data_IF_363180529804
#
_entry.id   IF_363180529804
#
_cell.length_a   1.000
_cell.length_b   1.000
_cell.length_c   1.000
_cell.angle_alpha   90.00
_cell.angle_beta   90.00
_cell.angle_gamma   90.00
#
_symmetry.space_group_name_H-M   'P 1'
#
loop_
_entity.id
_entity.type
_entity.pdbx_description
1 polymer ?
#
# COMPACT_ATOMS: atom_id res chain seq x y z
N UNK A 1 -54.03 29.63 -2.85
CA UNK A 1 -55.07 31.07 -3.24
C UNK A 1 -55.60 31.23 -1.91
N UNK A 2 -55.33 32.68 -1.62
CA UNK A 2 -56.31 34.16 -0.54
C UNK A 2 -56.08 33.06 0.86
N UNK A 3 -56.25 34.21 1.60
CA UNK A 3 -55.64 35.79 1.54
C UNK A 3 -55.92 36.03 3.35
N UNK A 4 -55.16 37.11 3.59
CA UNK A 4 -55.36 37.70 5.26
C UNK A 4 -56.38 37.73 6.25
N UNK A 5 -56.45 38.25 7.08
CA UNK A 5 -55.56 39.55 7.87
C UNK A 5 -55.85 39.36 9.27
N UNK A 6 -54.86 39.57 10.24
CA UNK A 6 -54.69 40.89 10.87
C UNK A 6 -55.92 41.21 11.93
N UNK A 7 -55.71 41.65 13.30
CA UNK A 7 -55.51 42.78 14.29
C UNK A 7 -55.42 42.35 15.51
N UNK A 8 -54.30 43.61 16.21
CA UNK A 8 -54.30 44.24 16.84
C UNK A 8 -55.05 44.42 18.15
N UNK A 9 -54.62 44.42 19.57
CA UNK A 9 -53.78 45.26 20.04
C UNK A 9 -53.46 44.80 21.19
N UNK A 10 -52.44 45.13 22.10
CA UNK A 10 -51.86 46.62 23.18
C UNK A 10 -52.24 46.21 24.37
N UNK A 11 -51.43 46.46 25.55
CA UNK A 11 -50.01 47.37 25.50
C UNK A 11 -49.64 47.71 27.22
N UNK A 12 -48.59 47.89 27.25
CA UNK A 12 -47.81 48.41 28.36
C UNK A 12 -47.77 47.72 30.26
N UNK A 13 -47.44 47.47 30.87
CA UNK A 13 -46.04 48.73 30.82
C UNK A 13 -44.71 47.77 32.18
N UNK A 14 -43.62 48.45 32.12
CA UNK A 14 -42.49 48.22 32.91
C UNK A 14 -41.94 46.57 33.71
N UNK A 15 -40.55 46.77 33.69
CA UNK A 15 -39.44 47.42 34.00
C UNK A 15 -38.63 47.19 35.23
N UNK A 16 -37.49 46.99 34.86
CA UNK A 16 -36.59 46.96 35.94
C UNK A 16 -36.03 46.16 36.59
N UNK A 17 -34.85 45.19 36.37
CA UNK A 17 -34.03 44.98 37.12
C UNK A 17 -33.27 43.75 38.04
N UNK A 18 -32.51 43.35 37.66
CA UNK A 18 -31.58 42.34 38.61
C UNK A 18 -31.03 43.00 39.80
N UNK A 19 -30.42 41.86 40.36
CA UNK A 19 -28.82 42.04 40.48
C UNK A 19 -28.36 40.27 40.70
N UNK A 20 -27.12 39.93 40.19
CA UNK A 20 -26.17 39.19 40.47
C UNK A 20 -25.60 38.89 41.47
N UNK A 21 -24.41 38.08 42.13
CA UNK A 21 -23.92 36.60 41.87
C UNK A 21 -23.63 36.29 43.12
N UNK A 22 -23.48 35.06 43.79
CA UNK A 22 -21.80 34.37 43.96
C UNK A 22 -22.24 32.92 44.30
N UNK A 23 -20.22 32.50 43.69
CA UNK A 23 -19.65 31.42 43.23
C UNK A 23 -19.81 29.85 44.83
N UNK A 24 -19.96 29.20 44.87
CA UNK A 24 -19.56 28.34 46.36
C UNK A 24 -19.57 26.93 45.83
N UNK A 25 -17.84 26.18 45.65
CA UNK A 25 -18.25 24.74 46.17
C UNK A 25 -17.25 24.92 47.01
N UNK A 26 -16.68 23.78 47.69
CA UNK A 26 -16.52 22.27 47.52
C UNK A 26 -18.23 21.19 48.70
N UNK A 27 -17.18 20.08 48.81
CA UNK A 27 -17.47 18.90 49.31
C UNK A 27 -18.74 18.73 50.43
N UNK A 28 -18.78 17.39 50.60
CA UNK A 28 -18.58 16.33 50.40
C UNK A 28 -19.14 14.80 51.05
N UNK A 29 -19.32 13.71 50.78
CA UNK A 29 -19.66 12.42 51.02
C UNK A 29 -21.03 12.24 51.81
N UNK A 30 -21.26 10.94 51.79
CA UNK A 30 -22.09 10.11 52.77
C UNK A 30 -23.75 9.77 52.85
N UNK A 31 -23.61 8.58 51.74
CA UNK A 31 -25.13 7.33 52.31
C UNK A 31 -25.86 7.61 53.40
N UNK A 32 -26.68 7.07 52.61
CA UNK A 32 -27.95 6.49 53.48
C UNK A 32 -29.38 5.94 52.60
N UNK A 33 -29.04 4.86 52.29
CA UNK A 33 -30.31 3.47 51.75
C UNK A 33 -31.15 3.40 52.65
N UNK A 34 -32.27 2.99 51.92
CA UNK A 34 -33.44 2.46 51.73
C UNK A 34 -34.67 3.14 50.80
N UNK A 35 -35.25 2.18 50.07
CA UNK A 35 -35.91 0.68 49.94
C UNK A 35 -37.07 0.50 49.05
N UNK A 36 -36.94 -0.57 48.15
CA UNK A 36 -37.77 -0.55 47.19
C UNK A 36 -38.30 -1.76 46.10
N UNK A 37 -37.89 -2.64 46.09
CA UNK A 37 -38.70 -3.77 45.34
C UNK A 37 -38.92 -3.09 43.71
N UNK A 38 -38.73 -4.33 42.95
CA UNK A 38 -37.99 -5.53 42.34
C UNK A 38 -38.68 -5.96 41.11
N UNK A 39 -37.87 -6.13 40.60
CA UNK A 39 -38.21 -7.60 39.37
C UNK A 39 -36.55 -8.13 38.97
N UNK A 40 -36.25 -9.24 39.25
CA UNK A 40 -35.06 -9.72 38.89
C UNK A 40 -35.79 -10.24 37.57
N UNK A 41 -35.04 -10.31 36.31
CA UNK A 41 -35.01 -11.27 35.31
C UNK A 41 -32.99 -11.19 34.54
N UNK A 42 -32.64 -12.53 35.05
CA UNK A 42 -31.17 -12.72 34.17
C UNK A 42 -31.03 -12.43 32.66
N UNK A 43 -29.85 -11.61 32.54
CA UNK A 43 -29.27 -11.82 31.44
C UNK A 43 -27.35 -11.00 31.64
N UNK A 44 -26.67 -12.38 31.40
CA UNK A 44 -25.26 -12.69 31.06
C UNK A 44 -24.37 -11.48 31.04
N UNK A 45 -24.09 -11.06 31.98
CA UNK A 45 -22.56 -10.18 31.37
C UNK A 45 -21.62 -11.61 30.35
N UNK A 46 -21.59 -10.33 29.27
CA UNK A 46 -20.25 -10.89 28.27
C UNK A 46 -18.97 -10.95 29.23
N UNK A 47 -18.24 -12.20 29.36
CA UNK A 47 -17.47 -12.43 29.23
C UNK A 47 -16.60 -12.43 28.23
N UNK A 48 -15.30 -12.36 28.70
CA UNK A 48 -13.77 -11.70 27.54
C UNK A 48 -14.02 -10.51 26.63
N UNK A 49 -13.39 -9.41 26.92
CA UNK A 49 -13.15 -8.18 26.07
C UNK A 49 -11.75 -8.27 26.80
N UNK A 50 -10.76 -9.00 26.71
CA UNK A 50 -9.13 -9.34 27.22
C UNK A 50 -8.43 -8.06 26.10
N UNK A 51 -8.81 -6.68 26.00
CA UNK A 51 -7.97 -5.41 25.59
C UNK A 51 -8.86 -4.39 26.19
N UNK A 52 -7.48 -3.13 26.12
CA UNK A 52 -8.33 -1.76 26.26
C UNK A 52 -9.32 -1.62 25.22
N UNK A 53 -10.96 -2.21 25.22
CA UNK A 53 -11.40 -0.93 24.14
C UNK A 53 -11.85 0.29 24.28
N UNK A 54 -11.08 1.05 23.56
CA UNK A 54 -11.25 2.44 23.44
C UNK A 54 -12.69 2.85 22.55
N UNK A 55 -13.48 2.81 23.50
CA UNK A 55 -15.59 3.47 23.03
C UNK A 55 -14.97 4.85 22.30
N UNK A 56 -15.10 5.02 21.04
CA UNK A 56 -15.08 6.59 20.57
C UNK A 56 -16.29 6.64 20.44
N UNK A 57 -17.01 7.73 20.63
CA UNK A 57 -18.46 8.20 20.08
C UNK A 57 -18.38 8.55 19.16
N UNK A 58 -19.84 8.03 17.91
CA UNK A 58 -19.62 8.20 16.72
C UNK A 58 -19.66 9.37 16.08
N UNK A 59 -20.28 10.27 17.37
CA UNK A 59 -20.55 11.89 16.74
C UNK A 59 -19.17 12.84 17.12
N UNK A 60 -18.27 11.96 17.67
CA UNK A 60 -16.92 12.39 17.61
C UNK A 60 -16.17 13.53 16.60
N UNK A 61 -16.41 12.48 15.45
CA UNK A 61 -15.61 13.25 14.17
C UNK A 61 -16.12 14.41 13.66
N UNK A 62 -18.05 14.21 13.87
CA UNK A 62 -18.90 15.68 12.91
C UNK A 62 -18.16 16.46 14.03
N UNK A 63 -18.46 16.46 15.56
CA UNK A 63 -18.20 17.79 16.44
C UNK A 63 -17.08 18.15 15.88
N UNK A 64 -15.76 17.65 15.85
CA UNK A 64 -14.53 18.09 15.69
C UNK A 64 -13.74 18.20 14.91
N UNK A 65 -14.29 17.63 13.26
CA UNK A 65 -13.91 18.10 12.18
C UNK A 65 -13.41 19.28 12.05
N UNK A 66 -13.26 20.63 12.16
CA UNK A 66 -12.79 21.74 12.20
C UNK A 66 -11.81 21.48 13.11
N UNK A 67 -11.64 21.17 14.21
CA UNK A 67 -10.25 21.63 15.29
C UNK A 67 -9.15 20.26 14.38
N UNK A 68 -9.70 19.38 14.26
CA UNK A 68 -8.67 18.38 13.95
C UNK A 68 -7.89 19.11 12.72
N UNK A 69 -8.87 19.45 11.23
CA UNK A 69 -7.93 19.77 9.89
C UNK A 69 -7.25 21.29 10.42
N UNK A 70 -7.44 21.95 11.45
CA UNK A 70 -6.95 23.31 11.82
C UNK A 70 -5.69 22.51 13.13
N UNK A 71 -5.94 21.52 13.69
CA UNK A 71 -4.48 21.24 14.30
C UNK A 71 -3.87 20.74 13.31
N UNK A 72 -4.05 20.08 12.22
CA UNK A 72 -3.18 19.44 11.41
C UNK A 72 -2.59 20.10 11.03
N UNK A 73 -2.99 21.72 10.44
CA UNK A 73 -2.96 22.76 9.64
C UNK A 73 -1.64 23.64 10.70
N UNK A 74 -1.58 23.77 11.61
CA UNK A 74 -1.34 24.84 12.76
C UNK A 74 -0.30 25.17 12.65
N UNK A 75 0.80 23.87 12.77
CA UNK A 75 2.02 23.89 13.16
C UNK A 75 2.66 23.71 14.12
N UNK A 76 1.73 23.56 15.37
CA UNK A 76 1.67 23.32 16.52
C UNK A 76 2.00 22.05 17.16
N UNK A 77 3.02 21.71 17.82
CA UNK A 77 3.16 19.98 17.85
C UNK A 77 2.31 19.10 18.33
N UNK A 78 1.88 20.02 19.76
CA UNK A 78 0.99 19.26 20.47
C UNK A 78 -0.60 18.72 20.37
N UNK A 79 -0.65 20.25 19.10
CA UNK A 79 -2.27 20.02 18.75
C UNK A 79 -2.13 19.02 17.06
N UNK A 80 -1.02 19.19 16.42
CA UNK A 80 -0.81 18.11 15.41
C UNK A 80 -0.46 16.56 16.11
N UNK A 81 0.00 16.04 17.48
CA UNK A 81 0.38 14.68 17.99
C UNK A 81 -1.18 14.36 18.18
N UNK A 82 -1.92 15.23 18.65
CA UNK A 82 -3.32 15.16 18.97
C UNK A 82 -4.47 14.78 18.32
N UNK A 83 -4.26 15.38 17.02
CA UNK A 83 -4.91 15.05 15.81
C UNK A 83 -4.87 13.88 15.19
N UNK A 84 -3.42 13.78 15.31
CA UNK A 84 -3.09 12.28 14.57
C UNK A 84 -3.50 11.14 15.61
N UNK A 85 -3.27 11.51 16.57
CA UNK A 85 -3.27 10.30 17.60
C UNK A 85 -4.78 10.43 17.50
N UNK A 86 -6.07 11.36 17.15
CA UNK A 86 -7.50 11.13 16.93
C UNK A 86 -7.52 10.34 16.05
N UNK A 87 -7.04 11.07 14.85
CA UNK A 87 -7.34 10.28 13.75
C UNK A 87 -6.47 8.66 13.34
N UNK A 88 -6.16 7.98 13.79
CA UNK A 88 -4.98 6.91 14.31
C UNK A 88 -6.30 5.97 14.60
N UNK A 89 -7.20 6.73 15.86
CA UNK A 89 -8.22 6.14 16.14
C UNK A 89 -9.86 5.78 15.35
N UNK A 90 -9.92 6.82 15.12
CA UNK A 90 -11.04 6.83 14.11
C UNK A 90 -10.36 6.16 12.91
N UNK A 91 -9.55 6.05 12.35
CA UNK A 91 -9.13 5.22 10.70
C UNK A 91 -9.15 3.46 11.21
N UNK A 92 -8.75 3.30 12.83
CA UNK A 92 -9.10 1.74 13.12
C UNK A 92 -10.53 1.33 13.03
N UNK A 93 -10.56 0.35 12.07
CA UNK A 93 -11.80 -0.66 11.86
C UNK A 93 -11.87 -2.08 12.65
N UNK A 94 -12.69 -1.84 13.98
CA UNK A 94 -12.50 -3.49 14.71
C UNK A 94 -13.30 -4.25 13.68
N UNK A 95 -12.99 -5.57 13.96
CA UNK A 95 -13.17 -6.67 13.09
C UNK A 95 -14.60 -6.89 13.05
N UNK A 96 -15.15 -6.98 14.47
CA UNK A 96 -16.79 -6.93 14.38
C UNK A 96 -17.93 -5.79 14.36
N UNK A 97 -17.02 -4.68 14.00
CA UNK A 97 -17.65 -3.23 14.21
C UNK A 97 -18.64 -3.10 12.81
N UNK A 98 -19.81 -3.47 12.65
CA UNK A 98 -20.87 -3.34 11.63
C UNK A 98 -21.36 -1.61 11.61
N UNK A 99 -20.62 -0.63 12.37
CA UNK A 99 -20.62 0.45 11.89
C UNK A 99 -20.54 0.95 11.02
N UNK A 100 -21.77 1.32 10.40
CA UNK A 100 -21.95 2.87 9.37
C UNK A 100 -21.01 3.75 9.76
N UNK A 101 -20.40 4.10 10.87
CA UNK A 101 -19.52 5.52 11.36
C UNK A 101 -18.20 4.69 11.02
N UNK A 102 -18.14 4.38 9.69
CA UNK A 102 -16.62 4.93 9.21
C UNK A 102 -16.66 6.29 9.16
N UNK A 103 -15.13 7.15 9.89
CA UNK A 103 -15.19 8.37 9.54
C UNK A 103 -15.13 8.99 7.63
N UNK A 104 -15.86 9.06 7.16
CA UNK A 104 -15.42 9.42 5.67
C UNK A 104 -15.02 10.63 5.13
N UNK A 105 -13.86 10.47 4.20
CA UNK A 105 -13.48 11.82 4.01
C UNK A 105 -14.44 13.20 3.83
N UNK A 106 -15.61 12.33 2.86
CA UNK A 106 -16.37 13.47 2.37
C UNK A 106 -17.09 13.92 3.87
N UNK A 107 -17.38 13.74 5.08
CA UNK A 107 -17.89 14.55 6.09
C UNK A 107 -16.39 15.34 6.71
N UNK A 108 -15.39 15.18 6.37
CA UNK A 108 -14.40 16.23 7.07
C UNK A 108 -13.61 16.63 5.81
N UNK A 109 -14.13 17.85 5.24
CA UNK A 109 -13.43 18.65 4.23
C UNK A 109 -11.97 19.54 4.16
N UNK A 110 -11.07 19.02 3.52
CA UNK A 110 -9.74 19.39 3.52
C UNK A 110 -9.38 18.68 4.37
N UNK A 111 -9.34 17.16 5.26
CA UNK A 111 -8.95 16.45 6.20
C UNK A 111 -7.89 15.63 4.81
N UNK A 112 -7.98 15.45 4.05
CA UNK A 112 -6.66 14.50 2.97
C UNK A 112 -6.14 16.02 2.70
N UNK A 113 -6.16 17.01 2.04
CA UNK A 113 -5.02 17.84 1.82
C UNK A 113 -4.08 17.74 2.94
N UNK A 114 -4.99 18.32 4.61
CA UNK A 114 -4.57 18.20 5.11
C UNK A 114 -3.45 17.11 5.90
N UNK A 115 -3.82 16.19 5.66
CA UNK A 115 -2.73 14.73 6.23
C UNK A 115 -1.58 14.78 5.05
N UNK A 116 -1.67 15.24 3.73
CA UNK A 116 -1.08 15.29 2.74
C UNK A 116 0.16 16.29 3.22
N UNK A 117 -0.11 17.35 3.12
CA UNK A 117 0.42 18.67 3.97
C UNK A 117 1.55 18.06 4.90
N UNK A 118 1.53 17.22 5.69
CA UNK A 118 2.45 16.80 6.70
C UNK A 118 3.23 15.96 6.36
N UNK A 119 2.96 15.58 5.57
CA UNK A 119 3.96 14.54 4.88
C UNK A 119 4.71 15.24 3.63
N UNK A 120 4.12 16.23 2.98
CA UNK A 120 5.17 17.19 2.10
C UNK A 120 5.87 18.29 3.09
N UNK A 121 5.40 18.65 4.42
CA UNK A 121 6.27 19.28 4.95
C UNK A 121 7.47 18.38 5.61
N UNK A 122 7.53 16.84 6.03
CA UNK A 122 8.92 16.20 6.14
C UNK A 122 9.31 15.77 4.75
N UNK A 123 8.97 15.92 3.67
CA UNK A 123 9.39 15.94 2.20
C UNK A 123 10.82 17.29 2.06
N UNK A 124 9.94 18.60 2.93
CA UNK A 124 10.37 19.81 2.55
C UNK A 124 11.61 19.96 3.22
N UNK A 125 11.96 19.14 4.43
CA UNK A 125 12.97 19.17 5.03
C UNK A 125 14.00 18.77 4.20
N UNK A 126 15.29 20.07 3.93
CA UNK A 126 16.29 20.21 2.87
C UNK A 126 17.02 18.63 3.80
N UNK A 127 17.58 17.45 2.61
CA UNK A 127 18.55 16.95 3.31
C UNK A 127 19.81 18.07 2.89
N UNK A 128 20.44 18.48 3.69
CA UNK A 128 22.02 18.98 3.53
C UNK A 128 22.47 18.22 2.59
N UNK A 129 23.38 18.81 1.26
CA UNK A 129 23.82 18.02 0.13
C UNK A 129 24.47 17.55 0.79
N UNK A 130 25.60 17.16 1.42
CA UNK A 130 26.48 16.11 1.60
C UNK A 130 25.84 14.80 2.39
N UNK A 131 24.29 14.86 2.74
CA UNK A 131 23.38 13.39 3.18
C UNK A 131 22.73 12.94 1.73
N UNK A 132 22.96 13.75 1.11
CA UNK A 132 22.23 13.46 -0.44
C UNK A 132 22.13 12.22 -1.51
N UNK A 133 22.97 11.36 -0.64
CA UNK A 133 23.04 9.86 -1.14
C UNK A 133 23.37 8.71 0.57
N UNK A 134 22.67 8.68 1.36
CA UNK A 134 22.04 8.37 1.86
C UNK A 134 20.95 7.36 2.27
N UNK A 135 20.27 6.58 2.66
CA UNK A 135 18.88 6.00 2.79
C UNK A 135 18.13 7.13 3.71
N UNK A 136 16.97 7.45 4.13
CA UNK A 136 16.50 8.14 5.36
C UNK A 136 16.65 6.97 6.75
N UNK A 137 17.00 7.30 7.29
CA UNK A 137 17.10 6.15 8.91
C UNK A 137 15.85 5.82 9.06
N UNK A 138 15.09 4.93 9.50
CA UNK A 138 13.89 4.20 10.01
C UNK A 138 14.13 4.68 10.82
N UNK A 139 13.13 5.49 12.14
CA UNK A 139 12.83 6.00 13.13
C UNK A 139 12.12 4.76 13.85
N UNK A 140 11.59 3.94 13.14
CA UNK A 140 10.35 3.46 14.16
C UNK A 140 11.00 1.84 14.20
N UNK A 141 11.21 1.12 15.03
CA UNK A 141 11.88 -0.13 15.07
C UNK A 141 13.06 -0.31 13.94
N UNK A 142 14.06 0.97 14.78
CA UNK A 142 14.84 0.75 14.28
C UNK A 142 16.49 -0.59 14.77
N UNK A 143 16.19 -1.31 16.42
CA UNK A 143 16.75 -2.36 15.97
C UNK A 143 15.95 -3.82 15.63
N UNK A 144 14.68 -3.74 14.93
CA UNK A 144 14.11 -4.69 14.76
C UNK A 144 14.54 -5.50 13.18
N UNK A 145 14.71 -6.40 13.11
CA UNK A 145 14.36 -7.04 11.55
C UNK A 145 13.11 -7.31 10.88
N UNK A 146 12.12 -6.53 11.70
CA UNK A 146 10.62 -6.62 11.34
C UNK A 146 10.51 -5.21 11.15
N UNK A 147 9.47 -4.71 10.17
CA UNK A 147 8.76 -3.39 9.97
C UNK A 147 8.01 -2.89 11.46
N UNK A 148 7.41 -1.87 11.66
CA UNK A 148 6.65 -1.67 12.45
C UNK A 148 5.19 -2.48 12.56
N UNK A 149 4.85 -2.74 11.64
CA UNK A 149 4.15 -3.46 11.30
C UNK A 149 3.87 -4.98 10.80
N UNK A 150 5.24 -5.36 11.68
CA UNK A 150 5.15 -6.87 11.25
C UNK A 150 5.90 -7.70 10.01
N UNK A 151 5.77 -6.89 8.74
CA UNK A 151 6.58 -7.57 7.77
C UNK A 151 8.13 -7.97 7.98
N UNK A 152 8.53 -9.11 8.13
CA UNK A 152 9.65 -9.78 8.39
C UNK A 152 10.85 -8.74 6.96
N UNK A 153 12.17 -8.14 7.44
CA UNK A 153 12.81 -8.11 6.45
C UNK A 153 14.13 -9.67 5.75
N UNK A 154 13.37 -10.30 5.05
CA UNK A 154 13.45 -10.95 4.49
C UNK A 154 14.30 -10.43 2.86
N UNK A 155 15.21 -9.98 3.05
CA UNK A 155 16.30 -9.66 1.69
C UNK A 155 16.58 -10.59 1.53
N UNK A 156 16.08 -11.25 -0.23
CA UNK A 156 16.13 -12.86 -0.62
C UNK A 156 17.74 -12.49 -1.08
N UNK A 157 18.72 -13.38 -0.32
CA UNK A 157 19.95 -13.94 -0.96
C UNK A 157 21.12 -12.69 -0.76
N UNK A 158 21.59 -12.49 0.09
CA UNK A 158 22.98 -12.18 -0.22
C UNK A 158 23.85 -12.41 1.16
N UNK A 159 24.22 -13.82 1.21
CA UNK A 159 25.84 -13.86 1.98
C UNK A 159 26.68 -12.94 1.45
N UNK A 160 27.52 -12.24 2.35
CA UNK A 160 28.63 -11.15 2.17
C UNK A 160 28.21 -10.32 0.68
N UNK A 161 27.66 -9.37 1.43
CA UNK A 161 27.79 -8.08 1.09
C UNK A 161 27.63 -6.68 2.15
N UNK A 162 28.68 -6.46 3.14
CA UNK A 162 27.86 -5.46 4.35
C UNK A 162 27.76 -4.12 3.69
N UNK A 163 26.78 -3.52 3.60
CA UNK A 163 26.50 -2.53 4.37
C UNK A 163 27.21 -2.20 5.82
N UNK A 164 27.47 -0.71 6.09
CA UNK A 164 28.07 -0.67 6.90
C UNK A 164 26.88 -0.23 8.16
N UNK A 165 26.85 -0.88 8.74
CA UNK A 165 25.83 -0.95 10.08
C UNK A 165 26.48 -0.26 11.27
N UNK A 166 26.65 1.00 11.04
CA UNK A 166 26.93 2.15 12.08
C UNK A 166 26.19 1.58 14.01
N UNK A 167 26.49 1.01 14.24
CA UNK A 167 25.88 0.18 15.36
C UNK A 167 26.47 0.56 16.42
N UNK A 168 26.15 1.22 17.46
CA UNK A 168 27.05 1.62 18.45
C UNK A 168 26.79 0.55 19.71
N UNK A 169 27.45 -0.94 19.51
CA UNK A 169 27.22 -2.00 20.14
C UNK A 169 27.75 -1.63 21.68
N UNK A 170 26.91 -1.28 23.13
CA UNK A 170 27.12 -1.23 24.25
C UNK A 170 27.20 -2.80 24.42
N UNK A 171 28.62 -3.15 24.82
CA UNK A 171 29.22 -4.80 25.09
C UNK A 171 30.62 -4.46 26.07
N UNK A 172 30.17 -4.37 27.61
CA UNK A 172 31.36 -4.49 28.53
C UNK A 172 32.42 -5.71 28.60
N UNK A 173 33.54 -5.22 28.46
CA UNK A 173 34.64 -5.46 29.15
C UNK A 173 35.82 -6.40 28.22
N UNK A 174 36.82 -6.20 28.40
CA UNK A 174 38.04 -6.77 28.54
C UNK A 174 38.85 -7.02 27.26
N UNK A 175 39.94 -6.46 26.48
CA UNK A 175 41.36 -6.82 26.42
C UNK A 175 41.95 -5.12 26.02
N UNK A 176 42.79 -4.92 26.78
CA UNK A 176 43.65 -3.66 26.54
C UNK A 176 44.42 -4.01 25.48
N UNK A 177 44.74 -2.44 24.89
CA UNK A 177 46.06 -2.62 24.31
C UNK A 177 46.43 -3.01 23.04
N UNK A 178 46.29 -2.04 22.01
CA UNK A 178 47.38 -1.57 21.18
C UNK A 178 46.58 -0.15 20.27
N UNK A 179 47.23 0.40 19.79
CA UNK A 179 46.94 1.67 19.04
C UNK A 179 46.96 3.05 20.19
N UNK A 180 48.38 3.47 21.16
CA UNK A 180 47.97 4.34 21.21
C UNK A 180 49.62 4.84 20.04
N UNK A 181 48.94 5.28 18.89
CA UNK A 181 50.31 6.29 18.51
C UNK A 181 49.35 6.54 16.75
N UNK A 182 48.28 7.35 16.78
CA UNK A 182 47.84 8.18 15.92
C UNK A 182 46.64 9.49 16.67
N UNK A 183 46.74 9.76 17.92
CA UNK A 183 46.36 10.80 18.13
C UNK A 183 46.50 12.39 17.94
N UNK A 184 47.27 12.55 16.86
CA UNK A 184 47.82 14.07 16.74
C UNK A 184 47.45 14.76 15.41
N UNK A 185 46.97 13.81 14.78
CA UNK A 185 46.58 14.52 13.16
C UNK A 185 44.82 14.18 12.53
N UNK A 186 43.97 14.15 13.38
CA UNK A 186 42.39 13.82 12.99
C UNK A 186 41.95 15.00 14.05
N UNK A 187 42.82 15.74 15.08
CA UNK A 187 41.60 16.44 15.54
C UNK A 187 41.08 18.62 14.97
N UNK A 188 41.10 17.86 13.54
CA UNK A 188 41.47 19.47 12.95
C UNK A 188 39.97 19.26 12.22
N UNK A 189 39.44 18.59 12.10
CA UNK A 189 38.34 18.55 10.39
C UNK A 189 37.28 18.49 11.86
N UNK A 190 36.45 18.00 13.03
CA UNK A 190 35.35 17.89 13.74
C UNK A 190 34.76 18.56 13.78
N UNK A 191 35.60 20.29 13.74
CA UNK A 191 34.65 21.25 14.74
C UNK A 191 33.82 22.48 13.41
N UNK A 192 33.89 21.82 12.44
CA UNK A 192 33.28 22.57 11.43
C UNK A 192 31.93 21.95 10.63
N UNK A 193 31.66 20.85 11.29
CA UNK A 193 30.47 19.65 10.52
C UNK A 193 29.40 20.15 11.10
N UNK A 194 29.30 20.53 12.84
CA UNK A 194 28.30 21.23 13.44
C UNK A 194 27.66 22.26 12.76
N UNK A 195 26.99 22.46 11.40
CA UNK A 195 26.50 23.90 11.04
C UNK A 195 25.15 23.26 11.34
N UNK A 196 24.50 22.88 12.57
CA UNK A 196 23.19 23.24 12.81
C UNK A 196 22.94 24.31 12.78
N UNK A 197 22.32 24.79 11.07
CA UNK A 197 21.69 25.90 10.91
C UNK A 197 20.66 26.87 12.05
N UNK A 198 20.97 27.73 12.38
CA UNK A 198 20.01 28.65 13.42
C UNK A 198 18.02 28.19 12.90
N UNK A 199 18.55 27.76 11.83
CA UNK A 199 16.94 27.69 11.32
C UNK A 199 16.61 25.95 10.45
N UNK A 200 17.52 25.01 10.63
CA UNK A 200 17.83 23.54 10.87
C UNK A 200 16.78 22.84 11.81
N UNK A 201 16.35 22.21 11.62
CA UNK A 201 16.04 21.26 12.89
C UNK A 201 17.25 20.04 13.31
N UNK A 202 17.07 20.24 14.27
CA UNK A 202 18.03 19.17 15.11
C UNK A 202 17.33 18.02 14.72
N UNK A 203 18.29 16.92 15.23
CA UNK A 203 18.04 15.50 14.80
C UNK A 203 16.51 14.93 15.75
N UNK A 204 16.40 15.19 17.01
CA UNK A 204 14.83 14.69 17.94
C UNK A 204 13.84 15.73 16.80
N UNK A 205 14.44 17.03 16.02
CA UNK A 205 13.22 17.77 15.54
C UNK A 205 12.94 16.98 14.31
N UNK A 206 14.09 16.91 13.62
CA UNK A 206 13.77 15.84 12.08
C UNK A 206 13.43 14.44 12.48
N UNK A 207 13.70 13.97 13.93
CA UNK A 207 12.68 12.50 13.90
C UNK A 207 11.57 12.61 14.71
N UNK A 208 11.00 13.87 15.42
CA UNK A 208 9.69 13.93 15.53
C UNK A 208 8.87 14.17 14.13
N UNK A 209 9.31 14.95 13.32
CA UNK A 209 8.45 15.41 12.31
C UNK A 209 8.58 13.93 10.94
N UNK A 210 9.53 13.16 11.31
CA UNK A 210 9.66 11.71 10.17
C UNK A 210 7.99 10.89 11.14
N UNK A 211 7.93 11.04 12.45
CA UNK A 211 6.94 10.00 13.14
C UNK A 211 5.97 10.69 12.43
N UNK A 212 5.28 12.40 12.44
CA UNK A 212 4.54 12.72 12.25
C UNK A 212 4.05 12.32 10.61
N UNK A 213 4.76 12.02 9.88
CA UNK A 213 4.89 11.94 8.22
C UNK A 213 4.29 10.51 8.38
N UNK A 214 5.18 9.86 8.83
CA UNK A 214 4.69 7.98 8.89
C UNK A 214 3.15 8.05 9.56
N UNK A 215 2.78 8.85 10.93
CA UNK A 215 1.39 8.51 11.48
C UNK A 215 0.61 8.69 10.19
N UNK A 216 0.53 10.21 9.83
CA UNK A 216 -0.15 10.74 8.53
C UNK A 216 -0.59 9.45 7.22
N UNK A 217 0.76 9.13 6.84
CA UNK A 217 0.49 8.26 5.75
C UNK A 217 0.08 6.70 6.05
N UNK A 218 -0.32 6.29 7.73
CA UNK A 218 -0.67 5.29 7.94
C UNK A 218 -2.02 5.64 8.11
N UNK A 219 -2.78 6.67 8.53
CA UNK A 219 -3.92 7.00 8.31
C UNK A 219 -4.33 7.03 7.22
N UNK A 220 -3.78 7.49 5.64
CA UNK A 220 -4.42 7.85 4.51
C UNK A 220 -4.39 6.53 4.28
N UNK A 221 -3.24 5.17 4.68
CA UNK A 221 -3.20 3.99 4.01
C UNK A 221 -4.66 3.81 4.65
N UNK A 222 -5.12 3.65 5.70
CA UNK A 222 -5.90 2.91 6.68
C UNK A 222 -7.50 3.59 6.25
N UNK A 223 -7.83 4.79 5.71
CA UNK A 223 -8.68 5.73 4.80
C UNK A 223 -8.80 4.61 3.66
N UNK A 224 -7.77 4.28 2.86
CA UNK A 224 -8.17 3.48 1.53
C UNK A 224 -8.83 2.18 1.80
N UNK A 225 -8.88 1.96 3.20
CA UNK A 225 -9.47 0.43 3.27
C UNK A 225 -11.12 1.08 3.71
N UNK A 226 -11.46 1.94 3.82
CA UNK A 226 -12.52 2.45 4.50
C UNK A 226 -13.58 2.62 3.11
N UNK A 227 -14.83 2.44 3.03
CA UNK A 227 -16.02 2.08 1.75
C UNK A 227 -15.73 3.76 1.30
N UNK A 228 -16.55 4.04 0.23
CA UNK A 228 -16.56 5.29 -0.21
C UNK A 228 -15.24 6.54 -0.26
N UNK A 229 -14.32 6.05 0.79
CA UNK A 229 -12.84 7.01 0.96
C UNK A 229 -11.86 6.47 -0.60
N UNK A 230 -12.08 4.93 -1.08
CA UNK A 230 -11.35 4.89 -2.30
C UNK A 230 -12.02 5.55 -3.31
N UNK A 231 -12.74 5.89 -3.62
CA UNK A 231 -13.21 7.25 -4.70
C UNK A 231 -12.67 8.21 -4.56
N UNK A 232 -12.80 8.89 -3.35
CA UNK A 232 -12.20 10.34 -3.25
C UNK A 232 -11.14 9.93 -3.22
N UNK A 233 -10.21 9.35 -2.41
CA UNK A 233 -8.76 9.02 -2.68
C UNK A 233 -8.14 8.83 -4.04
N UNK A 234 -8.77 8.01 -5.13
CA UNK A 234 -8.45 7.78 -6.27
C UNK A 234 -8.34 8.89 -7.53
N UNK A 235 -9.46 9.59 -7.43
CA UNK A 235 -9.77 11.38 -7.84
C UNK A 235 -8.60 12.27 -7.51
N UNK A 236 -7.77 12.14 -6.03
CA UNK A 236 -7.57 13.37 -5.71
C UNK A 236 -5.99 13.41 -6.23
N UNK A 237 -5.71 14.10 -6.78
CA UNK A 237 -4.63 14.50 -8.25
C UNK A 237 -3.00 14.31 -6.76
N UNK A 238 -3.21 15.09 -5.93
CA UNK A 238 -2.16 15.49 -5.06
C UNK A 238 -2.31 13.90 -3.91
N UNK A 239 -3.02 13.59 -3.50
CA UNK A 239 -2.82 11.92 -2.75
C UNK A 239 -2.25 11.24 -3.75
N UNK A 240 -2.51 11.26 -5.06
CA UNK A 240 -1.76 9.94 -5.98
C UNK A 240 -0.57 10.22 -5.82
N UNK A 241 -0.12 12.04 -6.42
CA UNK A 241 1.49 12.66 -6.65
C UNK A 241 2.22 12.12 -5.40
N UNK A 242 1.57 12.18 -4.05
CA UNK A 242 2.34 12.01 -2.69
C UNK A 242 3.04 10.52 -2.65
N UNK A 243 1.77 9.59 -2.77
CA UNK A 243 2.16 8.09 -2.86
C UNK A 243 3.10 7.84 -3.73
N UNK A 244 2.80 7.97 -5.34
CA UNK A 244 3.97 8.00 -5.81
C UNK A 244 5.38 8.01 -6.10
N UNK A 245 5.15 9.82 -5.56
CA UNK A 245 6.70 10.06 -5.15
C UNK A 245 7.26 9.06 -3.93
N UNK A 246 6.61 8.98 -3.03
CA UNK A 246 7.29 8.07 -2.11
C UNK A 246 7.35 6.41 -2.40
N UNK A 247 7.03 5.78 -3.72
CA UNK A 247 7.30 4.80 -4.41
C UNK A 247 8.78 4.81 -5.34
N UNK A 248 8.63 6.62 -5.52
CA UNK A 248 9.49 6.71 -6.72
C UNK A 248 10.97 7.01 -6.01
N UNK A 249 11.19 7.25 -4.83
CA UNK A 249 12.15 7.59 -3.87
C UNK A 249 12.53 6.61 -2.81
N UNK A 250 11.81 5.04 -2.88
CA UNK A 250 11.80 4.13 -2.17
C UNK A 250 13.16 3.71 -1.51
N UNK A 251 14.41 3.97 -1.90
CA UNK A 251 15.84 3.82 -2.12
C UNK A 251 16.26 4.78 -1.10
N UNK A 252 15.85 5.82 -1.10
CA UNK A 252 16.21 6.82 -0.07
C UNK A 252 14.68 7.14 0.72
N UNK A 253 13.67 7.00 0.63
CA UNK A 253 12.54 7.15 1.70
C UNK A 253 12.43 6.57 2.75
N UNK A 254 12.16 6.84 4.04
CA UNK A 254 11.83 5.90 5.38
C UNK A 254 10.94 4.69 4.27
N UNK A 255 11.32 3.39 4.93
CA UNK A 255 10.52 2.26 4.70
C UNK A 255 8.74 2.15 5.25
N UNK A 256 8.35 2.71 6.46
CA UNK A 256 7.34 2.39 6.62
C UNK A 256 6.05 3.19 5.75
N UNK A 257 6.62 5.20 5.08
CA UNK A 257 6.45 5.39 4.30
C UNK A 257 6.01 5.07 2.98
N UNK A 258 7.08 4.21 2.65
CA UNK A 258 7.16 3.45 0.93
C UNK A 258 6.14 2.27 1.46
N UNK A 259 6.15 1.66 2.73
CA UNK A 259 4.71 0.65 2.92
C UNK A 259 3.33 0.67 2.95
N UNK A 260 3.60 3.00 3.27
CA UNK A 260 2.23 2.87 3.73
C UNK A 260 1.27 3.24 2.50
N UNK A 261 2.46 3.71 1.20
CA UNK A 261 1.96 4.11 0.17
C UNK A 261 1.64 2.82 -0.63
N UNK A 262 2.82 2.19 -0.68
CA UNK A 262 2.07 0.61 -1.97
C UNK A 262 1.37 0.13 -1.32
N UNK A 263 0.58 -0.14 0.10
CA UNK A 263 -0.79 -0.62 0.56
C UNK A 263 -2.11 -0.01 0.24
N UNK A 264 -1.98 1.81 0.14
CA UNK A 264 -2.60 2.18 -0.33
C UNK A 264 -2.73 2.29 -1.48
N UNK A 265 -1.71 2.76 -2.37
CA UNK A 265 -2.39 2.43 -4.01
C UNK A 265 -2.64 0.84 -4.68
N UNK A 266 -2.15 0.25 -3.90
CA UNK A 266 -2.78 -1.40 -4.45
C UNK A 266 -4.25 -1.38 -4.28
N UNK A 267 -4.67 -0.93 -2.89
CA UNK A 267 -5.78 -1.03 -2.58
C UNK A 267 -6.78 0.26 -3.58
N UNK A 268 -6.11 1.54 -3.77
CA UNK A 268 -7.09 2.28 -5.10
C UNK A 268 -6.96 2.01 -6.19
N UNK A 269 -5.62 1.16 -7.13
CA UNK A 269 -5.72 0.61 -7.93
C UNK A 269 -6.50 0.32 -9.13
N UNK A 270 -7.55 -0.17 -8.63
CA UNK A 270 -9.47 -1.11 -9.30
C UNK A 270 -9.42 0.37 -10.20
N UNK A 271 -9.31 1.55 -9.32
CA UNK A 271 -10.42 3.06 -9.47
C UNK A 271 -9.29 4.00 -10.35
N UNK A 272 -8.03 4.01 -10.13
CA UNK A 272 -7.13 4.71 -10.65
C UNK A 272 -6.62 4.44 -12.21
N UNK A 273 -6.67 5.63 -12.81
CA UNK A 273 -6.79 6.36 -14.42
C UNK A 273 -5.51 7.18 -14.09
N UNK A 274 -4.39 6.55 -14.79
CA UNK A 274 -2.68 7.33 -14.59
C UNK A 274 -3.51 8.44 -15.59
N UNK A 275 -4.04 8.85 -16.23
CA UNK A 275 -4.12 10.04 -16.75
C UNK A 275 -4.56 11.28 -16.07
N UNK A 276 -4.68 10.69 -14.86
CA UNK A 276 -4.89 12.18 -13.91
C UNK A 276 -3.33 12.97 -13.49
N UNK A 277 -2.51 12.39 -13.85
CA UNK A 277 -0.85 12.73 -13.78
C UNK A 277 -1.19 13.29 -15.35
N UNK A 278 -1.62 13.59 -16.38
CA UNK A 278 -2.07 14.45 -17.11
C UNK A 278 -2.73 15.76 -17.13
N UNK A 279 -3.27 16.27 -16.13
CA UNK A 279 -4.01 17.03 -15.91
C UNK A 279 -3.15 18.63 -15.94
N UNK A 280 -3.34 19.88 -16.78
CA UNK A 280 -2.91 20.72 -17.13
C UNK A 280 -3.36 22.04 -15.67
N UNK A 281 -3.85 21.19 -14.54
CA UNK A 281 -3.85 21.94 -13.34
C UNK A 281 -2.76 21.93 -12.67
N UNK A 282 -2.58 23.00 -11.91
CA UNK A 282 -1.25 23.14 -10.96
C UNK A 282 -1.17 21.99 -10.40
N UNK A 283 0.06 21.63 -10.09
CA UNK A 283 0.75 20.44 -9.25
C UNK A 283 2.10 20.94 -8.55
N UNK A 284 2.54 20.26 -7.50
CA UNK A 284 3.35 20.57 -6.70
C UNK A 284 4.35 19.62 -6.66
N UNK A 285 4.11 18.46 -6.89
CA UNK A 285 4.70 16.97 -7.23
C UNK A 285 4.61 16.28 -8.45
N UNK A 286 6.22 16.99 -9.07
CA UNK A 286 6.50 16.48 -10.56
C UNK A 286 6.11 15.16 -11.16
N UNK A 287 5.02 14.45 -10.34
CA UNK A 287 4.60 12.64 -11.54
C UNK A 287 4.08 12.78 -12.51
N UNK A 288 4.38 11.93 -13.42
CA UNK A 288 3.75 12.32 -15.30
C UNK A 288 3.44 10.44 -15.00
N UNK A 289 2.75 10.14 -15.97
CA UNK A 289 1.89 8.74 -16.19
C UNK A 289 3.14 7.65 -16.42
N UNK A 290 4.79 8.55 -17.25
CA UNK A 290 5.50 7.96 -17.04
C UNK A 290 6.28 7.36 -15.95
N UNK A 291 6.99 8.11 -15.54
CA UNK A 291 7.32 8.53 -14.28
C UNK A 291 6.50 7.04 -13.36
N UNK A 292 5.45 7.60 -12.53
CA UNK A 292 4.40 6.43 -12.48
C UNK A 292 4.90 5.39 -12.69
N UNK A 293 4.94 4.80 -14.00
CA UNK A 293 4.68 3.48 -14.41
C UNK A 293 6.61 2.62 -13.59
N UNK A 294 7.24 4.05 -14.26
CA UNK A 294 8.54 3.77 -13.49
C UNK A 294 8.90 3.26 -12.43
N UNK A 295 8.39 4.01 -11.46
CA UNK A 295 8.30 3.56 -10.06
C UNK A 295 7.69 2.52 -9.67
N UNK A 296 6.55 2.06 -10.42
CA UNK A 296 6.13 0.53 -10.43
C UNK A 296 7.01 -0.17 -10.96
N UNK A 297 8.36 -0.03 -12.04
CA UNK A 297 9.04 -0.85 -11.92
C UNK A 297 10.55 -1.23 -11.11
N UNK A 298 10.41 0.30 -10.62
CA UNK A 298 11.49 0.35 -9.47
C UNK A 298 11.17 -1.23 -8.46
N UNK A 299 10.20 -0.25 -8.15
CA UNK A 299 9.54 -1.42 -6.79
C UNK A 299 9.32 -3.09 -6.94
N UNK A 300 9.20 -2.97 -8.38
CA UNK A 300 8.94 -4.76 -9.11
C UNK A 300 9.90 -5.06 -8.83
N UNK A 301 11.48 -4.45 -9.24
CA UNK A 301 12.92 -4.63 -9.08
C UNK A 301 13.46 -4.86 -7.73
N UNK A 302 12.76 -4.48 -6.69
CA UNK A 302 13.44 -4.19 -5.09
C UNK A 302 13.58 -5.73 -4.65
N UNK A 303 14.72 -5.84 -3.87
CA UNK A 303 14.79 -6.95 -2.76
C UNK A 303 14.19 -6.86 -1.74
N UNK A 304 13.26 -5.98 -1.40
CA UNK A 304 12.10 -6.31 -0.52
C UNK A 304 11.01 -7.12 -0.80
N UNK A 305 10.72 -8.60 -0.46
CA UNK A 305 9.78 -9.40 -1.04
C UNK A 305 7.99 -8.61 -0.45
N UNK A 306 8.00 -7.70 0.58
CA UNK A 306 6.77 -7.16 0.53
C UNK A 306 6.67 -6.12 -0.77
N UNK A 307 7.40 -5.68 -0.82
CA UNK A 307 7.54 -4.41 -2.03
C UNK A 307 7.24 -5.18 -3.34
N UNK A 308 7.97 -5.74 -3.65
CA UNK A 308 7.45 -6.21 -5.10
C UNK A 308 7.01 -6.83 -5.57
N UNK A 309 5.97 -7.55 -3.74
CA UNK A 309 4.41 -8.57 -4.36
C UNK A 309 3.81 -7.47 -4.09
N UNK A 310 3.64 -6.53 -3.60
CA UNK A 310 2.92 -4.93 -3.65
C UNK A 310 2.60 -4.82 -5.23
N UNK A 311 4.03 -4.60 -5.63
CA UNK A 311 4.44 -3.78 -6.91
C UNK A 311 3.19 -4.75 -8.45
N UNK A 312 3.65 -6.12 -8.16
CA UNK A 312 3.46 -7.32 -8.94
C UNK A 312 1.69 -7.35 -8.73
N UNK A 313 0.71 -7.01 -7.52
CA UNK A 313 -0.55 -6.89 -7.16
C UNK A 313 -0.87 -5.91 -7.81
N UNK A 314 -0.36 -4.42 -7.62
CA UNK A 314 -0.42 -3.08 -8.17
C UNK A 314 -0.29 -3.50 -9.57
N UNK A 315 0.38 -3.80 -10.49
CA UNK A 315 0.34 -3.78 -12.25
C UNK A 315 -0.43 -4.82 -12.68
N UNK A 316 -1.12 -6.35 -11.72
CA UNK A 316 -2.09 -6.62 -11.94
C UNK A 316 -3.55 -6.02 -11.80
N UNK A 317 -3.53 -5.20 -11.43
CA UNK A 317 -4.83 -4.36 -10.78
C UNK A 317 -5.16 -3.26 -11.64
N UNK A 318 -3.97 -2.63 -11.74
CA UNK A 318 -4.10 -1.64 -13.19
C UNK A 318 -4.53 -2.03 -14.91
N UNK A 319 -3.73 -2.78 -15.20
CA UNK A 319 -4.17 -3.19 -16.19
C UNK A 319 -5.08 -3.83 -16.27
N UNK A 320 -6.04 -4.14 -15.64
CA UNK A 320 -7.37 -4.10 -15.47
C UNK A 320 -7.80 -3.07 -16.31
N UNK A 321 -8.11 -1.87 -15.92
CA UNK A 321 -8.88 -0.53 -16.34
C UNK A 321 -7.66 -0.15 -18.03
N UNK A 322 -8.39 -0.84 -18.68
CA UNK A 322 -8.30 -0.04 -20.26
C UNK A 322 -7.66 1.06 -20.66
N UNK A 323 -7.97 2.10 -19.79
CA UNK A 323 -7.88 3.52 -19.63
C UNK A 323 -5.85 3.97 -19.74
N UNK A 324 -5.83 2.84 -18.83
CA UNK A 324 -4.12 2.43 -18.40
C UNK A 324 -3.05 1.60 -19.35
N UNK A 325 -3.73 0.95 -20.07
CA UNK A 325 -3.67 0.01 -21.23
C UNK A 325 -2.12 0.84 -22.05
N UNK A 326 -2.37 2.28 -22.57
CA UNK A 326 -1.21 2.59 -23.33
C UNK A 326 -0.08 3.30 -22.38
N UNK A 327 -0.34 3.16 -21.05
CA UNK A 327 1.12 3.43 -20.29
C UNK A 327 1.83 2.20 -19.76
N UNK A 328 0.88 0.77 -19.80
CA UNK A 328 1.73 0.06 -19.07
C UNK A 328 2.48 -0.86 -20.41
N UNK A 329 1.39 -0.95 -21.52
CA UNK A 329 2.00 -1.58 -22.94
C UNK A 329 3.31 -1.53 -23.34
N UNK A 330 4.29 -0.43 -23.35
CA UNK A 330 5.59 -0.20 -23.47
C UNK A 330 6.57 -1.05 -22.47
N UNK A 331 5.68 -1.21 -21.73
CA UNK A 331 7.10 -1.69 -20.08
C UNK A 331 6.85 -3.57 -19.99
N UNK A 332 5.41 -4.32 -20.90
CA UNK A 332 5.48 -5.72 -21.23
C UNK A 332 6.39 -5.98 -20.86
N UNK A 333 7.34 -6.36 -21.98
CA UNK A 333 8.53 -6.98 -22.14
C UNK A 333 9.52 -7.11 -20.16
N UNK A 334 9.54 -5.82 -19.65
CA UNK A 334 10.63 -5.83 -19.14
C UNK A 334 9.07 -6.66 -17.52
N UNK A 335 8.02 -6.62 -17.22
CA UNK A 335 7.06 -7.16 -16.81
C UNK A 335 7.14 -7.83 -16.97
N UNK A 336 6.85 -8.68 -17.87
CA UNK A 336 6.94 -10.49 -18.16
C UNK A 336 8.01 -10.67 -17.13
N UNK A 337 9.14 -10.61 -18.15
CA UNK A 337 10.63 -10.79 -17.43
C UNK A 337 10.25 -10.92 -15.77
N UNK A 338 10.27 -9.90 -15.19
CA UNK A 338 10.27 -9.45 -13.63
C UNK A 338 9.31 -10.52 -13.09
N UNK A 339 7.77 -10.56 -13.57
CA UNK A 339 7.27 -11.33 -13.34
C UNK A 339 7.20 -12.97 -13.22
N UNK A 340 7.72 -13.22 -14.58
CA UNK A 340 8.49 -14.71 -14.84
C UNK A 340 9.09 -15.45 -13.43
N UNK A 341 10.21 -14.14 -13.34
CA UNK A 341 11.15 -14.47 -12.38
C UNK A 341 11.04 -14.82 -10.99
N UNK A 342 9.57 -13.62 -10.17
CA UNK A 342 8.91 -13.60 -9.22
C UNK A 342 8.40 -15.20 -8.96
N UNK A 343 7.71 -15.91 -9.90
CA UNK A 343 7.36 -16.88 -10.12
C UNK A 343 7.82 -17.77 -9.56
N UNK A 344 9.36 -17.66 -9.74
CA UNK A 344 10.16 -19.51 -9.26
C UNK A 344 10.78 -18.97 -7.60
N UNK A 345 10.20 -17.65 -6.89
CA UNK A 345 10.86 -17.30 -5.34
C UNK A 345 9.50 -18.54 -4.66
N UNK A 346 10.84 -19.01 -3.37
CA UNK A 346 9.85 -19.75 -2.95
C UNK A 346 9.18 -19.31 -1.49
N UNK A 347 8.21 -18.29 -2.29
CA UNK A 347 7.04 -17.37 -1.95
C UNK A 347 5.86 -17.44 -1.98
N UNK A 348 4.96 -17.46 -1.63
CA UNK A 348 3.62 -18.10 -1.89
C UNK A 348 2.61 -16.62 -2.44
N UNK A 349 3.12 -15.75 -2.02
CA UNK A 349 2.48 -14.33 -2.15
C UNK A 349 2.80 -13.92 -3.39
N UNK A 350 4.36 -13.78 -3.68
CA UNK A 350 4.91 -13.63 -4.29
C UNK A 350 4.29 -14.53 -5.80
N UNK A 351 4.51 -15.64 -5.67
CA UNK A 351 4.18 -16.31 -6.80
C UNK A 351 2.23 -16.18 -6.93
N UNK A 352 1.92 -15.76 -5.82
CA UNK A 352 0.43 -15.54 -6.41
C UNK A 352 -0.15 -14.00 -7.12
N UNK A 353 1.06 -13.62 -6.55
CA UNK A 353 0.84 -11.91 -7.09
C UNK A 353 1.21 -11.68 -8.34
N UNK A 354 2.77 -12.80 -8.87
CA UNK A 354 2.71 -12.70 -10.54
C UNK A 354 2.36 -13.31 -11.22
N UNK A 355 1.73 -14.61 -11.00
CA UNK A 355 0.41 -15.67 -11.47
C UNK A 355 -0.52 -14.86 -11.72
N UNK A 356 -1.51 -13.75 -10.46
CA UNK A 356 -2.44 -12.73 -10.61
C UNK A 356 -1.99 -11.73 -11.75
N UNK A 357 -1.11 -11.50 -11.75
CA UNK A 357 -0.65 -10.00 -12.62
C UNK A 357 -0.11 -10.37 -14.16
N UNK A 358 0.46 -11.45 -14.48
CA UNK A 358 0.42 -12.38 -15.61
C UNK A 358 -1.05 -12.45 -16.09
N UNK A 359 -1.98 -13.46 -15.57
CA UNK A 359 -3.02 -14.00 -16.04
C UNK A 359 -3.97 -12.46 -16.70
N UNK A 360 -4.30 -11.56 -16.12
CA UNK A 360 -4.27 -10.16 -16.34
C UNK A 360 -4.13 -9.68 -17.89
N UNK A 361 -2.74 -9.36 -17.46
CA UNK A 361 -1.99 -9.27 -18.63
C UNK A 361 -1.88 -10.34 -20.14
N UNK A 362 -2.26 -11.34 -20.02
CA UNK A 362 -2.30 -12.12 -21.00
C UNK A 362 -3.74 -11.98 -21.58
N UNK A 363 -4.88 -11.60 -20.87
CA UNK A 363 -6.53 -11.64 -21.17
C UNK A 363 -6.33 -10.00 -21.71
N UNK A 364 -5.00 -8.92 -21.91
CA UNK A 364 -5.28 -8.01 -22.29
C UNK A 364 -5.65 -7.74 -24.11
N UNK A 365 -4.31 -8.30 -25.08
CA UNK A 365 -4.22 -8.66 -26.27
C UNK A 365 -3.16 -9.67 -27.23
N UNK A 366 -3.52 -10.01 -27.96
CA UNK A 366 -2.93 -10.86 -28.52
C UNK A 366 -1.31 -10.17 -28.25
N UNK A 367 -0.50 -9.42 -28.68
CA UNK A 367 0.93 -9.49 -28.45
C UNK A 367 1.24 -9.69 -27.18
N UNK A 368 0.49 -9.47 -25.98
CA UNK A 368 0.94 -9.49 -24.64
C UNK A 368 1.48 -11.23 -24.68
N UNK A 369 0.07 -12.13 -25.19
CA UNK A 369 0.21 -13.40 -25.56
C UNK A 369 1.90 -13.85 -25.85
N UNK A 370 1.94 -13.47 -27.25
CA UNK A 370 3.48 -13.64 -27.60
C UNK A 370 4.23 -13.70 -27.21
N UNK A 371 4.61 -12.37 -26.60
CA UNK A 371 5.47 -11.98 -26.01
C UNK A 371 5.60 -12.77 -24.53
N UNK A 372 4.58 -13.32 -23.72
CA UNK A 372 4.70 -14.04 -22.75
C UNK A 372 5.11 -15.40 -23.47
N UNK A 373 4.78 -15.75 -23.93
CA UNK A 373 5.03 -17.47 -24.82
C UNK A 373 6.56 -17.17 -25.26
N UNK A 374 7.18 -16.04 -25.43
CA UNK A 374 8.54 -15.61 -25.85
C UNK A 374 9.32 -15.78 -25.14
N UNK A 375 8.85 -15.53 -23.54
CA UNK A 375 9.42 -15.39 -22.35
C UNK A 375 10.24 -16.01 -21.49
N UNK A 376 11.58 -16.19 -21.63
CA UNK A 376 12.42 -17.68 -21.08
C UNK A 376 11.65 -18.05 -19.93
N UNK A 377 11.68 -19.43 -19.76
CA UNK A 377 10.95 -20.24 -18.95
C UNK A 377 9.36 -19.83 -18.65
N UNK A 378 8.70 -18.97 -19.46
CA UNK A 378 7.36 -18.21 -18.62
C UNK A 378 6.54 -20.16 -18.62
N UNK A 379 7.02 -20.76 -19.60
CA UNK A 379 5.96 -21.87 -19.68
C UNK A 379 6.54 -23.24 -18.97
N UNK A 380 7.55 -23.50 -18.63
CA UNK A 380 8.15 -23.90 -17.47
C UNK A 380 7.87 -23.90 -16.10
N UNK A 381 7.93 -22.51 -15.84
CA UNK A 381 7.49 -21.70 -14.48
C UNK A 381 5.67 -21.93 -14.30
N UNK A 382 5.25 -22.07 -15.39
CA UNK A 382 3.47 -21.82 -15.12
C UNK A 382 3.21 -23.22 -15.26
N UNK A 383 4.04 -24.53 -15.80
CA UNK A 383 3.74 -25.80 -15.75
C UNK A 383 4.31 -25.81 -13.98
N UNK A 384 5.20 -25.84 -13.74
CA UNK A 384 5.49 -25.73 -12.17
C UNK A 384 4.69 -25.81 -11.26
N UNK A 385 4.27 -24.71 -11.45
CA UNK A 385 3.07 -24.03 -10.70
C UNK A 385 1.67 -25.33 -10.30
N UNK A 386 1.38 -25.48 -11.54
CA UNK A 386 0.30 -26.45 -11.72
C UNK A 386 0.54 -27.95 -11.06
N UNK A 387 2.17 -28.51 -11.18
CA UNK A 387 2.42 -30.03 -10.70
C UNK A 387 2.98 -29.87 -10.03
N UNK A 388 3.69 -28.69 -8.88
CA UNK A 388 3.26 -28.15 -7.67
C UNK A 388 2.77 -27.08 -6.87
N UNK A 389 1.54 -27.72 -6.52
CA UNK A 389 0.49 -27.24 -6.69
C UNK A 389 0.89 -26.28 -5.23
N UNK A 390 0.33 -24.74 -5.59
CA UNK A 390 -0.03 -24.22 -4.29
C UNK A 390 -0.87 -23.65 -3.57
N UNK A 391 -0.74 -23.52 -2.52
CA UNK A 391 -1.96 -23.56 -1.34
C UNK A 391 -3.09 -22.62 -2.01
N UNK A 392 -3.22 -21.72 -2.45
CA UNK A 392 -4.29 -21.13 -2.73
C UNK A 392 -5.22 -21.49 -4.54
N UNK A 393 -5.95 -22.60 -4.66
CA UNK A 393 -6.38 -23.44 -6.14
C UNK A 393 -6.25 -22.48 -7.11
N UNK A 394 -6.49 -21.08 -6.62
CA UNK A 394 -7.19 -20.52 -7.62
C UNK A 394 -6.05 -19.78 -8.42
N UNK A 395 -4.58 -19.65 -7.79
CA UNK A 395 -3.19 -19.65 -8.60
C UNK A 395 -3.07 -20.68 -9.22
N UNK A 396 -3.17 -21.78 -9.27
CA UNK A 396 -2.70 -23.30 -10.45
C UNK A 396 -3.84 -23.16 -11.63
N UNK A 397 -5.57 -22.53 -11.08
CA UNK A 397 -6.47 -22.05 -11.91
C UNK A 397 -5.52 -21.42 -12.69
N UNK A 398 -5.70 -19.91 -12.25
CA UNK A 398 -5.20 -19.27 -13.39
C UNK A 398 -3.92 -19.48 -14.38
N UNK A 399 -2.46 -19.82 -13.69
CA UNK A 399 -1.61 -20.79 -14.58
C UNK A 399 -2.20 -21.12 -15.80
N UNK A 400 -2.74 -22.65 -15.51
CA UNK A 400 -3.65 -23.27 -16.18
C UNK A 400 -4.60 -22.43 -17.28
N UNK A 401 -4.99 -21.41 -16.65
CA UNK A 401 -5.95 -20.66 -18.09
C UNK A 401 -4.85 -19.72 -18.82
N UNK A 402 -3.84 -19.19 -18.52
CA UNK A 402 -2.93 -18.83 -18.85
C UNK A 402 -1.88 -19.98 -20.08
N UNK A 403 -1.80 -20.83 -19.92
CA UNK A 403 -1.61 -21.84 -20.62
C UNK A 403 -2.41 -22.64 -21.87
N UNK A 404 -3.66 -22.13 -21.62
CA UNK A 404 -4.90 -22.33 -22.63
C UNK A 404 -5.32 -21.09 -23.53
N UNK A 405 -5.13 -19.74 -22.59
CA UNK A 405 -4.72 -18.33 -23.45
C UNK A 405 -3.60 -18.56 -24.44
N UNK A 406 -2.58 -18.52 -24.07
CA UNK A 406 -1.23 -19.11 -24.70
C UNK A 406 -1.51 -19.99 -26.28
N UNK A 407 -1.92 -20.77 -26.14
CA UNK A 407 -2.24 -22.07 -26.52
C UNK A 407 -2.70 -21.80 -27.74
N UNK A 408 -3.81 -20.87 -27.49
CA UNK A 408 -5.17 -20.16 -28.73
C UNK A 408 -4.46 -19.44 -29.87
N UNK A 409 -3.07 -18.69 -29.51
CA UNK A 409 -2.63 -18.53 -30.75
C UNK A 409 -1.79 -18.99 -31.37
N UNK A 410 -1.90 -18.83 -32.84
CA UNK A 410 -1.32 -20.07 -33.46
C UNK A 410 0.19 -19.76 -33.68
N UNK A 411 0.45 -18.45 -33.47
CA UNK A 411 2.15 -17.79 -33.44
C UNK A 411 2.75 -18.73 -32.38
N UNK A 412 2.47 -19.05 -31.40
CA UNK A 412 2.94 -19.88 -30.20
C UNK A 412 2.87 -21.24 -30.27
N UNK A 413 2.44 -21.80 -31.05
CA UNK A 413 2.19 -23.23 -31.30
C UNK A 413 3.74 -24.00 -31.53
N UNK A 414 4.81 -23.14 -32.12
CA UNK A 414 6.06 -23.44 -32.46
C UNK A 414 6.32 -23.68 -30.90
N UNK A 415 6.16 -22.85 -30.16
CA UNK A 415 7.07 -22.85 -28.57
C UNK A 415 6.25 -24.02 -27.55
N UNK A 416 4.81 -24.26 -27.88
CA UNK A 416 4.25 -24.56 -26.88
C UNK A 416 4.36 -26.31 -27.11
N UNK A 417 4.35 -26.71 -28.50
CA UNK A 417 4.62 -27.98 -28.82
C UNK A 417 5.77 -28.59 -28.06
N UNK A 418 6.81 -27.99 -27.82
CA UNK A 418 7.81 -28.64 -26.97
C UNK A 418 7.41 -29.34 -25.60
N UNK A 419 6.35 -28.89 -24.87
CA UNK A 419 5.71 -29.26 -24.11
C UNK A 419 4.16 -29.99 -23.81
N UNK A 420 4.22 -31.07 -25.12
CA UNK A 420 3.34 -31.86 -25.37
C UNK A 420 3.08 -33.35 -24.38
N UNK A 421 4.75 -33.15 -23.89
CA UNK A 421 4.29 -34.35 -23.06
C UNK A 421 3.86 -33.60 -21.55
N UNK A 422 4.65 -32.81 -21.21
CA UNK A 422 4.07 -32.64 -20.15
C UNK A 422 2.13 -32.16 -19.63
N UNK A 423 2.10 -31.68 -21.01
CA UNK A 423 0.22 -31.33 -21.07
C UNK A 423 -0.41 -33.23 -20.91
N UNK A 424 0.22 -33.78 -21.49
CA UNK A 424 -0.64 -35.10 -21.30
C UNK A 424 -0.44 -35.71 -20.06
N UNK A 425 0.73 -35.66 -19.47
CA UNK A 425 0.85 -35.91 -18.31
C UNK A 425 -0.05 -35.56 -17.07
N UNK A 426 0.08 -34.14 -17.16
CA UNK A 426 -1.01 -33.21 -16.51
C UNK A 426 -2.59 -33.95 -16.47
N UNK A 427 -3.09 -33.39 -17.73
CA UNK A 427 -3.97 -34.60 -17.93
C UNK A 427 -4.59 -35.77 -17.76
N UNK A 428 -3.51 -36.50 -17.71
CA UNK A 428 -3.94 -38.06 -17.02
C UNK A 428 -3.70 -38.41 -15.66
N UNK A 429 -2.88 -36.87 -15.22
CA UNK A 429 -2.79 -36.52 -13.71
C UNK A 429 -3.71 -36.65 -12.71
N UNK A 430 -4.65 -35.42 -12.27
CA UNK A 430 -5.50 -35.35 -11.56
C UNK A 430 -6.44 -34.75 -12.69
N UNK A 431 -7.71 -34.96 -11.90
CA UNK A 431 -9.09 -34.35 -12.95
C UNK A 431 -9.36 -32.70 -12.95
N UNK A 432 -8.62 -32.28 -11.86
CA UNK A 432 -8.81 -30.75 -11.67
C UNK A 432 -8.94 -30.21 -12.62
N UNK A 433 -7.72 -30.38 -13.47
CA UNK A 433 -7.18 -29.54 -15.01
C UNK A 433 -7.49 -30.12 -16.32
N UNK A 434 -8.14 -31.23 -15.73
CA UNK A 434 -8.47 -32.43 -17.16
C UNK A 434 -8.93 -31.80 -18.57
N UNK A 435 -10.10 -31.26 -18.29
CA UNK A 435 -10.86 -30.45 -19.26
C UNK A 435 -9.97 -29.16 -19.55
N UNK A 436 -9.42 -28.47 -19.12
CA UNK A 436 -8.31 -27.08 -19.72
C UNK A 436 -7.00 -27.55 -20.09
N UNK A 437 -6.35 -28.98 -20.24
CA UNK A 437 -5.45 -29.53 -20.37
C UNK A 437 -5.76 -30.45 -22.17
N UNK A 438 -7.32 -31.02 -22.13
CA UNK A 438 -7.59 -31.35 -23.17
C UNK A 438 -7.82 -30.49 -24.38
N UNK A 439 -8.39 -29.32 -24.05
CA UNK A 439 -8.44 -28.18 -24.93
C UNK A 439 -7.49 -27.87 -25.76
N UNK A 440 -6.18 -27.27 -24.74
CA UNK A 440 -4.69 -27.70 -24.88
C UNK A 440 -4.09 -28.20 -25.90
N UNK A 441 -4.30 -30.14 -25.89
CA UNK A 441 -4.05 -30.62 -26.49
C UNK A 441 -4.50 -30.69 -27.93
N UNK A 442 -5.96 -30.30 -28.00
CA UNK A 442 -6.74 -30.25 -29.06
C UNK A 442 -6.39 -29.17 -29.75
N UNK A 443 -6.08 -28.09 -29.48
CA UNK A 443 -5.92 -27.01 -30.28
C UNK A 443 -4.03 -26.97 -30.59
N UNK A 444 -3.47 -27.55 -29.73
CA UNK A 444 -2.30 -27.62 -30.66
C UNK A 444 -2.09 -29.34 -31.47
N UNK A 445 -2.88 -29.80 -31.60
CA UNK A 445 -2.86 -30.95 -32.51
C UNK A 445 -3.90 -30.50 -33.81
N UNK A 446 -5.05 -30.00 -33.63
CA UNK A 446 -6.12 -30.19 -34.65
C UNK A 446 -6.19 -29.23 -35.38
N UNK A 447 -5.32 -27.68 -35.42
CA UNK A 447 -5.58 -26.67 -36.27
C UNK A 447 -4.07 -27.03 -37.24
N UNK A 448 -3.96 -27.46 -38.58
CA UNK A 448 -3.48 -27.59 -39.52
C UNK A 448 -2.38 -26.66 -39.69
N UNK A 449 -1.18 -26.51 -39.54
CA UNK A 449 0.32 -25.67 -39.66
C UNK A 449 0.14 -25.70 -41.19
N UNK A 450 -0.33 -24.33 -41.76
CA UNK A 450 -0.47 -23.70 -42.82
C UNK A 450 0.84 -23.84 -43.79
N UNK A 451 1.86 -24.32 -43.41
CA UNK A 451 3.40 -24.40 -44.09
C UNK A 451 3.67 -25.80 -43.49
N UNK A 452 2.70 -27.03 -44.59
CA UNK A 452 3.32 -28.22 -44.38
C UNK A 452 3.18 -28.16 -45.85
N UNK A 453 4.52 -27.99 -46.84
CA UNK A 453 4.49 -28.49 -48.24
C UNK A 453 4.10 -29.33 -48.55
N UNK A 454 3.92 -28.99 -50.35
CA UNK A 454 3.14 -29.75 -51.12
C UNK A 454 4.15 -30.91 -50.93
N UNK A 455 4.54 -32.14 -50.37
CA UNK A 455 4.69 -33.26 -50.88
C UNK A 455 4.22 -33.86 -51.50
N UNK A 456 4.44 -33.91 -53.07
CA UNK A 456 4.29 -34.66 -54.21
C UNK A 456 4.68 -35.86 -53.48
N UNK A 457 3.53 -36.83 -53.31
CA UNK A 457 4.00 -38.48 -53.41
C UNK A 457 3.56 -38.44 -54.61
N UNK A 458 4.96 -39.35 -54.84
CA UNK A 458 5.34 -39.72 -56.25
C UNK A 458 4.46 -40.83 -56.04
N UNK A 459 3.76 -41.47 -56.43
CA UNK A 459 3.09 -43.15 -56.26
C UNK A 459 3.85 -43.74 -57.28
N UNK A 460 5.04 -44.30 -56.75
CA UNK A 460 5.26 -45.27 -58.02
C UNK A 460 4.76 -47.13 -57.66
N UNK A 461 4.43 -46.84 -58.94
CA UNK A 461 3.64 -48.26 -58.92
C UNK A 461 4.61 -48.93 -60.08
N UNK A 462 5.49 -49.67 -60.08
CA UNK A 462 6.43 -50.22 -60.83
C UNK A 462 7.02 -51.77 -60.30
#
# INVERSE_FOLDING_TARGET
MQKREQGKSGGAAGGAATPAAKRGRPFGSTSGSSGGSGSAADSAAPTTLLGPSLQVHSSFADQNHKRIVLALQSGLKSELTWALNTLTLLSFKEKDDMRKDATPLAKIPGLLDALLQVIDDWRDIALPKELSKGPRARTLGVNSLVTGFGSEFEALGSINNAFPRSGVGSGSSAADSLVQKNAARVRSSEWWFDEDGLFNLDDEGRAEKQQCAVGASNIIRNFSFMPDNEVIMAQHRHCLETVFQCIEDHVTEDEELVTNALETIVNLAPLLDLRIFSSSKQSYIKITEKRAVEAIMGILGSPFKAWHCAAAELLGRLIINPDNEPFLLPFVPQIHKRLVDLMSLPAFDAQAAAVGALYNLAEVNVDCRLKLASERWAIDRLLRVIKTPHPVPEVCRKAAMILESLVSEPQNRVLLLAYENAFAEILFSDGRYSDTFARILYELTSRPNNKVASARGIWGCG
#
